data_IF_641137560173
#
_entry.id   IF_641137560173
#
_cell.length_a   1.000
_cell.length_b   1.000
_cell.length_c   1.000
_cell.angle_alpha   90.00
_cell.angle_beta   90.00
_cell.angle_gamma   90.00
#
_symmetry.space_group_name_H-M   'P 1'
#
loop_
_entity.id
_entity.type
_entity.pdbx_description
1 polymer ?
#
# COMPACT_ATOMS: atom_id res chain seq x y z
N UNK A 1 9.33 36.42 -4.74
CA UNK A 1 10.40 36.37 -6.43
C UNK A 1 9.70 35.60 -7.03
N UNK A 2 9.05 35.78 -8.45
CA UNK A 2 8.23 35.30 -9.36
C UNK A 2 9.55 33.85 -9.56
N UNK A 3 8.13 32.58 -9.89
CA UNK A 3 8.36 31.24 -10.62
C UNK A 3 9.35 31.67 -12.29
N UNK A 4 8.83 32.77 -12.77
CA UNK A 4 9.75 33.36 -14.17
C UNK A 4 11.09 33.07 -14.48
N UNK A 5 11.11 32.32 -15.62
CA UNK A 5 12.42 31.91 -16.29
C UNK A 5 12.47 30.54 -15.66
N UNK A 6 12.35 29.89 -14.69
CA UNK A 6 12.42 28.59 -14.41
C UNK A 6 12.15 27.62 -15.15
N UNK A 7 13.16 26.58 -15.41
CA UNK A 7 12.82 25.44 -16.02
C UNK A 7 12.51 24.71 -15.24
N UNK A 8 11.14 23.32 -15.80
CA UNK A 8 9.77 23.05 -15.37
C UNK A 8 10.81 21.76 -14.89
N UNK A 9 11.84 21.14 -15.67
CA UNK A 9 13.02 19.96 -15.46
C UNK A 9 13.71 20.03 -14.41
N UNK A 10 14.17 21.79 -13.53
CA UNK A 10 14.93 21.97 -12.68
C UNK A 10 14.93 21.12 -11.11
N UNK A 11 15.84 21.09 -10.38
CA UNK A 11 15.31 20.25 -8.69
C UNK A 11 14.81 21.05 -8.02
N UNK A 12 13.23 21.04 -7.95
CA UNK A 12 12.60 21.26 -7.22
C UNK A 12 13.52 21.42 -5.70
N UNK A 13 13.92 20.43 -5.21
CA UNK A 13 14.46 20.56 -3.66
C UNK A 13 15.27 22.04 -3.31
N UNK A 14 16.03 22.20 -4.36
CA UNK A 14 16.77 23.88 -4.61
C UNK A 14 15.54 24.79 -4.50
N UNK A 15 14.70 25.10 -4.73
CA UNK A 15 13.81 25.92 -4.39
C UNK A 15 13.54 26.70 -3.00
N UNK A 16 13.95 27.78 -3.03
CA UNK A 16 13.62 28.81 -1.76
C UNK A 16 11.82 28.40 -1.50
N UNK A 17 11.70 28.83 0.38
CA UNK A 17 10.66 28.74 0.49
C UNK A 17 9.31 29.90 -0.39
N UNK A 18 9.98 31.01 -0.54
CA UNK A 18 9.18 31.32 -1.24
C UNK A 18 8.70 31.09 -2.69
N UNK A 19 9.76 30.46 -3.57
CA UNK A 19 9.24 29.47 -4.59
C UNK A 19 8.31 28.24 -4.05
N UNK A 20 8.79 27.49 -3.19
CA UNK A 20 7.84 26.38 -2.56
C UNK A 20 6.45 27.01 -2.54
N UNK A 21 6.08 27.72 -1.67
CA UNK A 21 4.58 28.08 -1.35
C UNK A 21 4.33 29.22 -2.91
N UNK A 22 4.73 29.92 -3.61
CA UNK A 22 4.52 30.48 -5.12
C UNK A 22 4.02 29.22 -5.68
N UNK A 23 4.71 28.10 -5.45
CA UNK A 23 4.19 27.39 -6.56
C UNK A 23 2.63 26.25 -5.54
N UNK A 24 3.09 25.72 -4.51
CA UNK A 24 1.90 25.42 -3.94
C UNK A 24 0.34 26.25 -4.35
N UNK A 25 0.82 27.60 -4.12
CA UNK A 25 -0.60 28.65 -4.43
C UNK A 25 -0.43 28.80 -6.62
N UNK A 26 0.27 28.24 -6.54
CA UNK A 26 -0.19 27.99 -7.92
C UNK A 26 -1.30 26.63 -8.53
N UNK A 27 -0.65 25.65 -7.91
CA UNK A 27 -1.79 24.26 -7.62
C UNK A 27 -2.95 24.51 -7.15
N UNK A 28 -2.67 25.55 -5.74
CA UNK A 28 -4.17 25.63 -5.13
C UNK A 28 -3.98 27.26 -4.85
N UNK A 29 -4.76 27.79 -5.69
CA UNK A 29 -4.58 29.44 -5.59
C UNK A 29 -5.53 29.74 -4.40
N UNK A 30 -6.66 29.08 -3.71
CA UNK A 30 -7.26 29.62 -2.27
C UNK A 30 -6.47 29.36 -0.98
N UNK A 31 -5.18 28.91 -1.00
CA UNK A 31 -4.69 28.83 0.48
C UNK A 31 -3.95 29.75 0.43
N UNK A 32 -3.50 30.81 -0.28
CA UNK A 32 -2.65 32.01 -0.69
C UNK A 32 -1.91 31.68 0.79
N UNK A 33 -0.80 30.37 1.16
CA UNK A 33 0.00 30.26 1.56
C UNK A 33 0.88 31.22 1.82
N UNK A 34 1.29 31.54 3.19
CA UNK A 34 2.60 32.75 3.29
C UNK A 34 3.67 32.24 3.88
N UNK A 35 4.70 33.02 3.68
CA UNK A 35 5.89 31.80 4.73
C UNK A 35 5.50 31.70 6.05
N UNK A 36 5.19 32.03 6.55
CA UNK A 36 4.85 31.85 7.94
C UNK A 36 3.89 30.46 8.12
N UNK A 37 2.93 30.50 7.30
CA UNK A 37 2.12 29.23 7.35
C UNK A 37 2.99 28.15 6.29
N UNK A 38 4.03 27.82 6.01
CA UNK A 38 4.68 26.96 5.17
C UNK A 38 5.39 26.07 6.54
N UNK A 39 4.95 25.18 6.03
CA UNK A 39 5.57 23.69 7.03
C UNK A 39 6.51 22.67 6.37
N UNK A 40 7.23 22.96 6.22
CA UNK A 40 8.48 22.29 5.29
C UNK A 40 8.22 20.86 5.30
N UNK A 41 7.83 19.92 6.67
CA UNK A 41 7.62 18.80 6.50
C UNK A 41 6.96 17.91 5.88
N UNK A 42 5.51 19.15 5.93
CA UNK A 42 4.14 18.41 5.50
C UNK A 42 4.91 17.93 3.84
N UNK A 43 5.32 19.07 3.35
CA UNK A 43 5.48 19.51 2.11
C UNK A 43 6.25 18.64 1.54
N UNK A 44 7.29 18.20 2.08
CA UNK A 44 8.72 17.18 1.63
C UNK A 44 8.27 16.19 0.65
N UNK A 45 7.89 15.21 1.32
CA UNK A 45 7.54 14.06 0.32
C UNK A 45 6.60 14.65 -0.81
N UNK A 46 5.70 15.86 -1.07
CA UNK A 46 5.41 16.20 -1.99
C UNK A 46 6.36 16.74 -3.11
N UNK A 47 7.33 17.51 -2.43
CA UNK A 47 7.83 18.16 -3.35
C UNK A 47 9.11 16.58 -3.98
N UNK A 48 9.48 16.26 -3.18
CA UNK A 48 10.12 14.72 -3.94
C UNK A 48 9.81 13.80 -4.23
N UNK A 49 8.28 13.53 -4.59
CA UNK A 49 7.69 13.17 -6.02
C UNK A 49 7.65 14.06 -7.02
N UNK A 50 7.32 15.41 -6.90
CA UNK A 50 7.55 16.17 -8.09
C UNK A 50 9.05 16.39 -8.79
N UNK A 51 9.62 16.27 -8.04
CA UNK A 51 11.35 16.44 -8.15
C UNK A 51 11.57 15.06 -9.18
N UNK A 52 10.88 14.12 -8.61
CA UNK A 52 11.35 12.31 -9.06
C UNK A 52 10.89 12.39 -10.11
N UNK A 53 9.61 12.24 -10.50
CA UNK A 53 8.40 12.34 -11.84
C UNK A 53 9.43 13.53 -13.07
N UNK A 54 9.65 15.17 -12.63
CA UNK A 54 10.27 16.27 -13.58
C UNK A 54 11.80 15.57 -14.17
N UNK A 55 12.73 14.84 -12.82
CA UNK A 55 13.83 13.97 -13.38
C UNK A 55 14.17 13.14 -14.70
N UNK A 56 12.63 12.01 -13.76
CA UNK A 56 12.65 11.12 -14.98
C UNK A 56 11.92 11.37 -16.00
N UNK A 57 11.67 12.36 -16.29
CA UNK A 57 10.71 13.23 -17.66
C UNK A 57 12.39 13.99 -18.09
N UNK A 58 13.10 14.51 -17.55
CA UNK A 58 13.80 15.30 -18.27
C UNK A 58 14.58 15.06 -19.84
N UNK A 59 15.13 13.98 -19.93
CA UNK A 59 15.28 13.37 -21.28
C UNK A 59 14.42 13.40 -22.01
N UNK A 60 13.26 13.51 -21.75
CA UNK A 60 11.90 13.45 -22.80
C UNK A 60 11.26 15.12 -22.78
N UNK A 61 12.27 15.99 -22.15
CA UNK A 61 11.59 17.74 -22.31
C UNK A 61 11.12 17.84 -23.73
N UNK A 62 11.94 17.20 -24.58
CA UNK A 62 10.94 17.68 -26.33
C UNK A 62 9.67 17.13 -26.58
N UNK A 63 9.61 16.60 -25.80
CA UNK A 63 8.28 15.78 -25.64
C UNK A 63 6.35 16.53 -25.27
N UNK A 64 7.33 17.40 -24.60
CA UNK A 64 6.40 18.80 -23.62
C UNK A 64 6.01 19.99 -24.52
N UNK A 65 4.90 20.20 -24.31
CA UNK A 65 4.73 21.64 -25.32
C UNK A 65 5.33 22.79 -24.08
N UNK A 66 5.75 22.98 -23.03
CA UNK A 66 6.41 23.42 -22.64
C UNK A 66 7.85 22.94 -21.35
N UNK A 67 8.79 23.50 -21.21
CA UNK A 67 10.02 23.12 -20.62
C UNK A 67 10.46 24.12 -19.55
N UNK A 68 9.11 25.19 -19.20
CA UNK A 68 9.35 26.30 -18.11
C UNK A 68 8.17 26.47 -17.06
N UNK A 69 8.22 26.49 -16.05
CA UNK A 69 7.40 26.24 -15.19
C UNK A 69 5.87 28.04 -15.20
N UNK A 70 6.57 28.80 -15.88
CA UNK A 70 5.52 29.57 -16.66
C UNK A 70 3.79 28.71 -17.43
N UNK A 71 4.77 27.85 -18.48
CA UNK A 71 3.87 27.43 -19.83
C UNK A 71 3.06 26.53 -18.51
N UNK A 72 3.68 25.86 -17.69
CA UNK A 72 2.72 24.60 -17.01
C UNK A 72 1.88 25.49 -16.04
N UNK A 73 2.52 26.39 -15.28
CA UNK A 73 0.88 27.51 -14.41
C UNK A 73 0.25 27.94 -15.17
N UNK A 74 0.41 28.28 -16.53
CA UNK A 74 -0.59 28.54 -17.81
C UNK A 74 -1.31 27.41 -17.66
N UNK A 75 -1.02 26.06 -18.09
CA UNK A 75 -1.91 25.01 -18.38
C UNK A 75 -2.71 25.20 -17.46
N UNK A 76 -2.20 24.61 -15.92
CA UNK A 76 -2.97 24.34 -14.67
C UNK A 76 -4.19 25.31 -14.66
N UNK A 77 -3.47 26.54 -14.85
CA UNK A 77 -4.95 27.70 -15.24
C UNK A 77 -6.13 27.48 -15.97
N UNK A 78 -5.36 26.99 -16.94
CA UNK A 78 -6.61 26.76 -18.02
C UNK A 78 -7.48 25.35 -17.47
N UNK A 79 -6.60 24.53 -17.14
CA UNK A 79 -7.63 23.78 -16.76
C UNK A 79 -8.42 23.12 -15.60
N UNK A 80 -8.22 24.66 -14.31
CA UNK A 80 -9.10 24.66 -13.29
C UNK A 80 -10.11 25.32 -13.96
N UNK A 81 -10.57 26.40 -14.60
CA UNK A 81 -11.47 26.57 -15.52
C UNK A 81 -11.86 25.55 -16.38
N UNK A 82 -11.59 24.98 -16.68
CA UNK A 82 -11.66 23.95 -17.82
C UNK A 82 -12.15 22.37 -17.55
N UNK A 83 -12.53 21.95 -16.23
CA UNK A 83 -12.50 20.77 -15.34
C UNK A 83 -13.52 20.32 -16.40
N UNK A 84 -14.66 20.70 -17.02
CA UNK A 84 -15.86 20.49 -17.34
C UNK A 84 -15.84 19.91 -18.94
N UNK A 85 -15.01 20.77 -19.79
CA UNK A 85 -14.21 20.69 -20.65
C UNK A 85 -14.08 19.14 -21.27
N UNK A 86 -14.48 18.78 -22.55
CA UNK A 86 -13.83 17.65 -22.93
C UNK A 86 -12.33 17.98 -23.58
N UNK A 87 -11.71 16.91 -23.13
CA UNK A 87 -10.15 16.92 -23.42
C UNK A 87 -9.71 17.30 -24.86
N UNK A 88 -10.50 16.93 -26.10
CA UNK A 88 -10.26 17.39 -27.40
C UNK A 88 -10.86 18.95 -27.54
N UNK A 89 -11.61 19.59 -26.74
CA UNK A 89 -11.67 21.10 -26.88
C UNK A 89 -10.38 21.48 -26.00
N UNK A 90 -10.07 21.02 -24.93
CA UNK A 90 -9.16 21.26 -24.02
C UNK A 90 -7.76 21.54 -24.75
N UNK A 91 -7.25 20.78 -25.71
CA UNK A 91 -6.37 20.33 -26.07
C UNK A 91 -5.95 21.44 -27.56
N UNK A 92 -7.65 21.47 -28.35
CA UNK A 92 -8.05 22.24 -29.28
C UNK A 92 -7.22 24.06 -29.15
N UNK A 93 -8.28 24.06 -27.80
CA UNK A 93 -7.45 25.46 -27.30
C UNK A 93 -6.25 26.12 -27.08
N UNK A 94 -5.88 25.15 -26.19
CA UNK A 94 -4.01 25.25 -26.26
C UNK A 94 -3.81 25.18 -27.56
N UNK A 95 -3.97 24.64 -28.67
CA UNK A 95 -3.24 24.46 -29.85
C UNK A 95 -3.30 26.05 -30.63
N UNK A 96 -4.88 26.65 -30.43
CA UNK A 96 -4.66 27.72 -31.13
C UNK A 96 -3.87 29.26 -30.46
N UNK A 97 -3.74 28.64 -28.91
CA UNK A 97 -2.81 29.53 -28.51
C UNK A 97 -1.22 29.60 -28.22
N UNK A 98 -0.77 28.11 -29.55
CA UNK A 98 0.50 27.41 -29.21
C UNK A 98 0.43 26.77 -30.81
N UNK A 99 0.36 27.73 -32.21
CA UNK A 99 -0.22 27.25 -33.43
C UNK A 99 1.09 26.85 -34.14
N UNK A 100 2.26 26.47 -33.11
CA UNK A 100 3.64 25.40 -33.54
C UNK A 100 3.82 24.50 -32.64
N UNK A 101 3.24 24.34 -31.82
CA UNK A 101 3.03 23.18 -30.78
C UNK A 101 1.94 21.52 -30.89
N UNK A 102 2.89 20.52 -31.32
CA UNK A 102 1.89 19.47 -31.82
C UNK A 102 0.96 18.95 -30.50
N UNK A 103 -0.19 18.22 -31.13
CA UNK A 103 -0.76 17.78 -30.60
C UNK A 103 -1.09 16.95 -29.13
N UNK A 104 0.16 16.32 -29.18
CA UNK A 104 1.20 15.15 -28.69
C UNK A 104 1.71 16.03 -27.64
N UNK A 105 2.48 16.69 -27.60
CA UNK A 105 2.88 17.52 -27.03
C UNK A 105 2.31 18.17 -26.09
N UNK A 106 1.35 18.93 -26.65
CA UNK A 106 -0.15 19.78 -25.68
C UNK A 106 -0.20 18.52 -24.97
N UNK A 107 -0.90 17.21 -24.97
CA UNK A 107 -1.51 16.28 -24.21
C UNK A 107 -0.78 15.62 -23.55
N UNK A 108 0.13 15.93 -23.63
CA UNK A 108 1.82 15.24 -22.88
C UNK A 108 1.52 16.20 -21.39
N UNK A 109 1.96 17.82 -21.72
CA UNK A 109 2.20 18.68 -21.42
C UNK A 109 0.65 18.88 -20.22
N UNK A 110 -0.26 18.32 -20.35
CA UNK A 110 -1.70 18.24 -20.10
C UNK A 110 -1.66 17.47 -19.18
N UNK A 111 -1.34 16.02 -19.18
CA UNK A 111 -1.56 15.13 -18.38
C UNK A 111 -0.26 15.04 -17.36
N UNK A 112 0.61 15.74 -17.53
CA UNK A 112 1.47 15.68 -16.81
C UNK A 112 1.14 16.85 -15.41
N UNK A 113 0.30 17.94 -16.10
CA UNK A 113 -0.25 18.63 -15.12
C UNK A 113 -1.15 18.41 -13.86
N UNK A 114 -2.30 17.50 -14.62
CA UNK A 114 -3.56 16.72 -14.08
C UNK A 114 -2.97 15.88 -12.62
N UNK A 115 -1.18 14.78 -13.58
CA UNK A 115 -0.49 14.06 -12.56
C UNK A 115 -0.22 14.67 -11.53
N UNK A 116 0.45 16.01 -11.04
CA UNK A 116 0.97 16.98 -10.49
C UNK A 116 0.55 17.43 -9.78
N UNK A 117 -1.29 17.78 -10.44
CA UNK A 117 -2.18 18.58 -9.09
C UNK A 117 -2.62 17.57 -8.34
N UNK A 118 -2.77 16.81 -9.09
CA UNK A 118 -3.91 15.52 -8.61
C UNK A 118 -3.42 14.25 -7.40
N UNK A 119 -1.95 13.95 -7.77
CA UNK A 119 -1.43 13.14 -7.69
C UNK A 119 -2.17 11.58 -8.13
N UNK A 120 -3.21 11.96 -9.39
CA UNK A 120 -3.84 10.74 -9.84
C UNK A 120 -2.82 10.44 -11.47
N UNK A 121 -2.46 8.97 -11.88
CA UNK A 121 -1.80 9.26 -13.00
C UNK A 121 -2.58 9.35 -14.40
N UNK A 122 -3.33 9.84 -15.16
CA UNK A 122 -4.25 10.36 -16.44
C UNK A 122 -3.72 9.71 -17.55
N UNK A 123 -3.43 8.93 -18.65
CA UNK A 123 -2.93 8.48 -19.99
C UNK A 123 -3.90 8.50 -21.01
N UNK A 124 -3.52 9.35 -21.86
CA UNK A 124 -4.11 8.66 -23.56
C UNK A 124 -3.65 7.76 -23.97
N UNK A 125 -4.55 6.69 -24.77
CA UNK A 125 -4.07 5.51 -25.49
C UNK A 125 -2.70 6.02 -26.37
N UNK A 126 -2.20 5.55 -26.63
CA UNK A 126 -0.22 5.84 -27.65
C UNK A 126 0.46 6.81 -26.87
N UNK A 127 0.01 7.74 -25.73
CA UNK A 127 0.86 8.73 -25.41
C UNK A 127 1.31 8.24 -24.13
N UNK A 128 2.79 7.68 -24.22
CA UNK A 128 3.65 7.51 -23.10
C UNK A 128 5.19 7.84 -23.41
N UNK A 129 5.39 8.37 -22.34
CA UNK A 129 6.66 9.56 -22.46
C UNK A 129 7.58 9.21 -20.61
N UNK A 130 8.36 8.61 -20.92
CA UNK A 130 9.52 8.37 -19.75
C UNK A 130 9.34 6.57 -19.68
N UNK A 131 10.08 6.55 -18.36
CA UNK A 131 10.84 5.19 -18.37
C UNK A 131 9.64 4.54 -17.74
N UNK A 132 8.73 3.14 -17.94
CA UNK A 132 7.64 2.55 -17.52
C UNK A 132 8.21 1.58 -16.27
N UNK A 133 7.38 2.64 -15.29
CA UNK A 133 7.04 1.70 -14.09
C UNK A 133 5.93 0.86 -13.81
N UNK A 134 6.36 -0.58 -14.51
CA UNK A 134 6.00 -1.76 -14.76
C UNK A 134 4.67 -2.02 -13.56
N UNK A 135 4.61 -1.53 -12.19
CA UNK A 135 3.73 -1.62 -11.12
C UNK A 135 2.39 -0.25 -10.94
N UNK A 136 2.63 1.06 -12.01
CA UNK A 136 1.77 1.86 -11.65
C UNK A 136 0.57 2.07 -12.40
N UNK A 137 -0.35 1.97 -11.72
CA UNK A 137 -1.80 1.70 -12.55
C UNK A 137 -1.98 3.22 -13.63
N UNK A 138 -2.92 3.36 -14.32
CA UNK A 138 -2.88 4.69 -14.83
C UNK A 138 -5.22 4.59 -15.10
N UNK A 139 -5.64 5.79 -14.89
CA UNK A 139 -6.96 6.14 -15.76
C UNK A 139 -6.36 6.54 -17.12
N UNK A 140 -7.38 5.92 -17.81
CA UNK A 140 -7.72 5.94 -19.34
C UNK A 140 -8.48 7.31 -19.31
N UNK A 141 -8.11 8.37 -20.17
CA UNK A 141 -8.26 9.90 -20.26
C UNK A 141 -8.78 9.53 -21.77
N UNK A 142 -10.03 9.97 -22.22
CA UNK A 142 -10.65 9.87 -23.27
C UNK A 142 -10.86 11.04 -24.10
N UNK A 143 -10.92 11.29 -25.51
CA UNK A 143 -11.18 12.71 -26.18
C UNK A 143 -12.42 13.28 -25.61
N UNK A 144 -13.80 12.82 -25.81
CA UNK A 144 -14.53 12.96 -25.03
C UNK A 144 -14.92 12.71 -24.03
N UNK A 145 -13.89 12.67 -23.36
CA UNK A 145 -14.74 13.07 -21.58
C UNK A 145 -13.85 14.18 -21.13
N UNK A 146 -14.93 14.73 -19.95
CA UNK A 146 -13.77 15.97 -19.00
C UNK A 146 -13.00 15.23 -17.70
N UNK A 147 -12.26 16.02 -17.16
CA UNK A 147 -11.12 15.75 -16.07
C UNK A 147 -12.14 15.45 -15.59
N UNK A 148 -13.20 16.37 -14.97
CA UNK A 148 -14.04 15.67 -13.96
C UNK A 148 -14.38 13.87 -13.99
N UNK A 149 -15.07 14.14 -14.88
CA UNK A 149 -15.32 12.51 -15.20
C UNK A 149 -14.53 11.34 -15.19
N UNK A 150 -13.29 11.93 -15.91
CA UNK A 150 -12.17 10.72 -15.83
C UNK A 150 -12.18 10.62 -14.62
N UNK A 151 -11.34 11.80 -13.30
CA UNK A 151 -10.93 11.71 -12.14
C UNK A 151 -11.85 10.73 -11.31
N UNK A 152 -13.42 10.85 -11.62
CA UNK A 152 -14.34 10.41 -10.87
C UNK A 152 -14.61 8.90 -10.89
N UNK A 153 -14.65 8.62 -12.64
CA UNK A 153 -14.79 7.11 -12.97
C UNK A 153 -14.60 6.04 -12.16
N UNK A 154 -13.30 5.99 -11.98
CA UNK A 154 -12.91 4.73 -10.67
C UNK A 154 -13.50 4.93 -9.20
N UNK A 155 -13.51 5.68 -8.95
CA UNK A 155 -14.15 5.42 -7.39
C UNK A 155 -15.55 5.44 -7.76
N UNK A 156 -16.01 5.77 -8.42
CA UNK A 156 -17.87 5.88 -8.47
C UNK A 156 -17.77 4.17 -8.71
N UNK A 157 -17.17 3.75 -10.04
CA UNK A 157 -17.31 2.06 -10.13
C UNK A 157 -17.17 1.22 -8.79
N UNK A 158 -16.25 1.86 -7.44
CA UNK A 158 -15.78 1.09 -6.28
C UNK A 158 -17.09 0.92 -5.76
N UNK A 159 -17.59 2.06 -5.29
CA UNK A 159 -19.07 2.54 -4.62
C UNK A 159 -19.99 1.53 -5.24
N UNK A 160 -20.10 0.83 -6.76
CA UNK A 160 -21.31 -0.12 -6.89
C UNK A 160 -21.05 -1.33 -6.50
N UNK A 161 -19.34 -1.72 -6.27
CA UNK A 161 -19.02 -3.09 -6.08
C UNK A 161 -19.35 -3.08 -4.52
N UNK A 162 -19.58 -2.26 -3.34
CA UNK A 162 -19.61 -2.52 -2.08
C UNK A 162 -20.82 -3.14 -1.70
N UNK A 163 -21.96 -3.15 -2.22
CA UNK A 163 -23.43 -3.28 -1.78
C UNK A 163 -23.38 -4.44 -1.36
N UNK A 164 -22.21 -6.03 -1.00
CA UNK A 164 -22.58 -6.83 -0.22
C UNK A 164 -21.40 -6.95 0.75
N UNK A 165 -20.82 -6.48 1.32
CA UNK A 165 -20.04 -6.43 2.32
C UNK A 165 -20.69 -6.97 3.76
N UNK A 166 -19.98 -7.63 4.98
CA UNK A 166 -20.71 -7.57 6.16
C UNK A 166 -20.30 -6.61 7.01
N UNK A 167 -21.33 -5.82 7.86
CA UNK A 167 -20.95 -5.36 9.41
C UNK A 167 -19.62 -5.86 9.81
N UNK A 168 -18.49 -4.58 9.49
CA UNK A 168 -17.47 -5.01 10.50
C UNK A 168 -16.80 -4.06 10.44
N UNK A 169 -17.01 -3.88 12.46
CA UNK A 169 -16.32 -2.95 13.09
C UNK A 169 -14.48 -2.70 13.01
N UNK A 170 -14.29 -1.42 13.10
CA UNK A 170 -12.85 -1.44 13.05
C UNK A 170 -12.50 -1.53 14.51
N UNK A 171 -11.58 -2.45 15.18
CA UNK A 171 -10.52 -2.76 15.90
C UNK A 171 -8.96 -1.72 15.43
N UNK A 172 -8.92 -0.99 17.22
CA UNK A 172 -7.90 -0.57 17.35
C UNK A 172 -6.70 -0.82 16.90
N UNK A 173 -6.75 -2.03 16.35
CA UNK A 173 -5.29 -2.92 16.33
C UNK A 173 -5.20 -3.48 14.86
N UNK A 174 -6.43 -2.62 13.55
CA UNK A 174 -6.57 -2.40 12.32
C UNK A 174 -5.60 -1.03 11.82
N UNK A 175 -4.51 -1.47 11.98
CA UNK A 175 -3.45 -0.42 11.64
C UNK A 175 -2.09 -0.96 10.25
N UNK A 176 -1.85 -0.19 9.63
CA UNK A 176 -0.98 -0.02 8.72
C UNK A 176 0.39 -1.15 9.34
N UNK A 177 0.79 -0.68 10.34
CA UNK A 177 1.73 -1.44 11.45
C UNK A 177 0.77 -3.06 11.69
N UNK A 178 -0.66 -3.22 12.23
CA UNK A 178 -1.30 -4.32 12.18
C UNK A 178 -1.35 -5.52 11.44
N UNK A 179 -1.60 -4.59 9.83
CA UNK A 179 -1.81 -5.58 8.70
C UNK A 179 -0.26 -6.02 8.35
N UNK A 180 0.91 -5.31 8.61
CA UNK A 180 2.12 -5.47 8.42
C UNK A 180 2.33 -7.00 8.72
N UNK A 181 2.11 -6.91 10.43
CA UNK A 181 2.59 -7.91 11.32
C UNK A 181 2.00 -8.92 11.76
N UNK A 182 0.64 -8.76 11.65
CA UNK A 182 -0.15 -10.26 11.45
C UNK A 182 -0.72 -10.47 10.38
N UNK A 183 -0.96 -9.44 9.61
CA UNK A 183 -1.11 -10.61 7.96
C UNK A 183 0.31 -10.15 6.80
N UNK A 184 1.36 -10.40 7.66
CA UNK A 184 2.55 -9.83 6.86
C UNK A 184 2.71 -9.41 5.06
N UNK A 185 1.86 -8.36 5.19
CA UNK A 185 1.75 -7.21 4.16
C UNK A 185 2.49 -6.66 3.86
N UNK A 186 3.46 -6.00 2.72
CA UNK A 186 4.46 -5.45 2.81
C UNK A 186 3.52 -3.99 2.22
N UNK A 187 4.03 -2.64 3.19
CA UNK A 187 3.32 -1.38 2.44
C UNK A 187 4.45 -0.81 1.78
N UNK A 188 3.42 -0.57 0.73
CA UNK A 188 4.12 -0.05 -0.79
C UNK A 188 3.57 1.71 -0.29
N UNK A 189 4.18 2.35 -0.39
CA UNK A 189 3.67 3.96 -0.81
C UNK A 189 3.69 4.42 -2.59
N UNK A 190 2.45 5.06 -2.62
CA UNK A 190 2.32 4.69 -4.01
C UNK A 190 1.88 6.40 -3.91
N UNK A 191 2.70 7.19 -5.05
CA UNK A 191 2.03 8.29 -5.88
C UNK A 191 0.66 9.10 -6.39
N UNK A 192 0.16 7.56 -6.31
CA UNK A 192 -1.01 7.67 -6.93
C UNK A 192 -2.48 6.64 -6.44
N UNK A 193 -3.27 8.09 -6.30
CA UNK A 193 -4.48 8.00 -5.46
C UNK A 193 -5.52 7.07 -5.87
N UNK A 194 -5.51 6.83 -6.64
CA UNK A 194 -6.28 5.67 -7.56
C UNK A 194 -5.90 4.57 -6.70
N UNK A 195 -4.03 3.64 -6.61
CA UNK A 195 -3.92 2.76 -6.33
C UNK A 195 -3.88 2.60 -4.26
N UNK A 196 -4.74 4.08 -4.02
CA UNK A 196 -4.65 3.97 -2.45
C UNK A 196 -5.41 2.37 -1.76
N UNK A 197 -4.89 2.02 -1.12
CA UNK A 197 -5.75 0.32 -0.48
C UNK A 197 -5.66 -0.62 -1.87
N UNK A 198 -4.72 -0.44 -2.66
CA UNK A 198 -5.38 -1.81 -3.48
C UNK A 198 -4.17 -2.64 -2.99
N UNK A 199 -4.33 -3.84 -3.08
CA UNK A 199 -3.81 -5.56 -2.89
C UNK A 199 -2.84 -5.48 -4.44
N UNK A 200 -1.63 -6.16 -4.34
CA UNK A 200 -0.94 -6.55 -4.94
C UNK A 200 -0.27 -7.99 -4.50
N UNK A 201 -0.19 -9.13 -5.31
CA UNK A 201 0.63 -10.22 -5.45
C UNK A 201 -0.19 -11.06 -4.52
N UNK A 202 0.05 -12.36 -4.59
CA UNK A 202 -0.50 -13.43 -4.65
C UNK A 202 -0.44 -13.91 -3.03
N UNK A 203 -1.31 -14.70 -2.31
CA UNK A 203 -1.31 -15.10 -0.92
C UNK A 203 0.26 -15.57 -0.62
N UNK A 204 0.50 -14.51 0.64
CA UNK A 204 1.97 -14.61 1.35
C UNK A 204 2.60 -14.03 0.68
N UNK A 205 2.46 -12.93 -0.05
CA UNK A 205 3.67 -12.49 -0.74
C UNK A 205 2.52 -11.20 -1.25
N UNK A 206 1.80 -10.51 -0.46
CA UNK A 206 0.58 -9.27 -0.70
C UNK A 206 1.49 -8.22 -0.27
N UNK A 207 1.31 -6.96 -1.18
CA UNK A 207 1.18 -5.72 -1.25
C UNK A 207 0.88 -4.98 -1.05
N UNK A 208 0.55 -4.20 -0.07
CA UNK A 208 -0.32 -3.21 0.35
C UNK A 208 -0.16 -1.87 -0.27
N UNK A 209 -0.57 -1.11 -1.14
CA UNK A 209 -0.46 -0.01 -1.87
C UNK A 209 -0.81 1.15 -0.80
N UNK A 210 -0.45 2.11 -0.55
CA UNK A 210 -1.01 3.37 0.35
C UNK A 210 -0.79 4.55 -0.17
N UNK A 211 -1.19 5.72 0.13
CA UNK A 211 -0.97 6.40 -0.87
C UNK A 211 -0.48 8.07 0.40
N UNK A 212 0.70 8.46 -0.03
CA UNK A 212 1.38 9.08 1.05
C UNK A 212 1.14 10.62 0.82
N UNK A 213 0.73 11.40 0.00
CA UNK A 213 0.23 12.71 0.22
C UNK A 213 -0.90 13.18 0.75
N UNK A 214 -1.29 13.11 1.81
CA UNK A 214 -2.22 13.43 2.95
C UNK A 214 -2.14 14.85 3.10
N UNK A 215 -1.17 15.50 2.85
CA UNK A 215 -1.01 17.54 2.42
C UNK A 215 -1.77 17.38 1.24
N UNK A 216 -1.61 16.93 -0.32
CA UNK A 216 -2.29 16.89 -0.76
C UNK A 216 -4.25 16.98 -1.02
N UNK A 217 -4.33 16.19 -0.26
CA UNK A 217 -5.83 15.14 0.14
C UNK A 217 -6.29 16.72 0.76
N UNK A 218 -6.12 17.76 1.86
CA UNK A 218 -6.23 18.40 2.76
C UNK A 218 -6.41 19.87 1.57
N UNK A 219 -5.29 19.68 0.95
CA UNK A 219 -5.24 21.16 -0.21
C UNK A 219 -6.37 21.01 -1.30
N UNK A 220 -6.78 20.18 -1.67
CA UNK A 220 -7.39 19.81 -2.71
C UNK A 220 -9.26 19.91 -1.31
N UNK A 221 -9.27 19.59 -0.40
CA UNK A 221 -10.26 19.61 0.49
C UNK A 221 -10.77 20.94 0.63
N UNK A 222 -10.06 21.62 0.99
CA UNK A 222 -10.20 23.28 0.91
C UNK A 222 -10.46 24.13 0.16
N UNK A 223 -10.50 23.17 -1.21
CA UNK A 223 -10.66 24.28 -2.61
C UNK A 223 -12.45 24.78 -2.46
N UNK A 224 -12.89 25.74 -2.92
CA UNK A 224 -13.98 25.89 -3.22
C UNK A 224 -14.90 25.40 -4.08
N UNK A 225 -16.03 24.80 -4.27
CA UNK A 225 -17.34 24.49 -4.65
C UNK A 225 -16.93 25.43 -5.78
N UNK A 226 -17.26 24.88 -7.59
CA UNK A 226 -17.16 22.85 -7.59
C UNK A 226 -15.77 22.75 -7.48
N UNK A 227 -15.77 20.97 -6.91
CA UNK A 227 -14.79 20.52 -6.58
C UNK A 227 -14.10 19.95 -7.69
N UNK A 228 -12.85 19.35 -7.94
CA UNK A 228 -12.44 18.60 -8.98
C UNK A 228 -12.56 17.43 -8.76
N UNK A 229 -12.04 16.79 -7.24
CA UNK A 229 -11.80 15.65 -6.71
C UNK A 229 -13.45 15.33 -5.02
N UNK A 230 -14.47 14.78 -5.89
CA UNK A 230 -15.71 14.73 -4.57
C UNK A 230 -15.49 15.23 -3.01
N UNK A 231 -16.05 16.23 -2.44
CA UNK A 231 -15.93 15.97 -1.22
C UNK A 231 -15.43 14.90 -0.23
N UNK A 232 -16.52 14.55 -0.63
CA UNK A 232 -16.89 12.72 0.27
C UNK A 232 -15.51 11.54 -0.33
N UNK A 233 -15.14 11.81 -1.56
CA UNK A 233 -13.95 10.92 -1.30
C UNK A 233 -12.44 10.98 -0.61
N UNK A 234 -12.32 12.49 -1.07
CA UNK A 234 -11.10 13.19 -0.09
C UNK A 234 -11.46 12.78 1.33
N UNK A 235 -12.56 13.03 2.16
CA UNK A 235 -13.05 12.74 3.41
C UNK A 235 -12.46 11.10 3.70
N UNK A 236 -13.08 10.05 3.21
CA UNK A 236 -13.18 8.77 3.23
C UNK A 236 -11.83 8.46 2.99
N UNK A 237 -11.21 9.26 2.05
CA UNK A 237 -9.15 8.85 1.71
C UNK A 237 -8.54 9.34 3.38
N UNK A 238 -9.12 10.11 3.66
CA UNK A 238 -8.33 11.19 4.98
C UNK A 238 -8.34 9.98 6.41
N UNK A 239 -9.94 9.57 6.20
CA UNK A 239 -10.05 9.00 7.36
C UNK A 239 -9.22 7.33 6.96
N UNK A 240 -9.45 7.04 5.98
CA UNK A 240 -8.91 5.64 5.82
C UNK A 240 -7.20 6.17 5.97
N UNK A 241 -6.50 6.86 5.70
CA UNK A 241 -5.23 7.18 6.39
C UNK A 241 -5.16 7.44 7.79
N UNK A 242 -5.85 8.00 8.66
CA UNK A 242 -6.12 8.18 9.93
C UNK A 242 -6.66 6.88 11.00
N UNK A 243 -7.02 5.90 9.99
CA UNK A 243 -7.63 4.66 10.52
C UNK A 243 -6.39 3.81 10.47
N UNK A 244 -5.29 4.09 9.80
CA UNK A 244 -4.03 3.32 9.03
C UNK A 244 -3.09 3.85 10.14
N UNK A 245 -3.07 4.81 10.54
CA UNK A 245 -1.58 5.51 10.97
C UNK A 245 -2.34 6.10 12.06
N UNK A 246 -2.99 5.92 13.10
CA UNK A 246 -3.89 6.83 14.27
C UNK A 246 -2.79 7.49 15.01
N UNK A 247 -2.74 8.61 14.93
CA UNK A 247 -1.71 8.96 16.38
C UNK A 247 -1.76 9.37 17.61
N UNK A 248 -0.51 8.92 18.20
CA UNK A 248 -0.30 8.26 19.16
C UNK A 248 0.00 7.35 19.66
N UNK A 249 -0.11 6.45 18.17
CA UNK A 249 0.49 4.81 18.12
C UNK A 249 1.73 5.04 18.30
N UNK A 250 2.20 4.46 19.30
CA UNK A 250 4.00 4.28 19.24
C UNK A 250 4.49 3.08 17.97
N UNK A 251 3.76 2.18 17.40
CA UNK A 251 3.91 1.85 16.70
C UNK A 251 4.07 2.09 15.18
N UNK A 252 3.12 2.77 15.14
CA UNK A 252 2.65 3.74 13.73
C UNK A 252 3.77 4.92 13.53
N UNK A 253 4.12 5.44 15.18
CA UNK A 253 5.19 6.67 15.11
C UNK A 253 6.23 6.13 14.65
N UNK A 254 6.86 5.14 15.26
CA UNK A 254 8.19 4.10 14.78
C UNK A 254 8.08 4.07 13.60
N UNK A 255 7.14 2.97 12.58
CA UNK A 255 7.68 2.57 11.23
C UNK A 255 7.09 4.13 10.37
N UNK A 256 6.54 4.96 10.43
CA UNK A 256 6.44 6.38 9.70
C UNK A 256 7.58 7.42 9.60
N UNK A 257 8.44 7.11 11.05
CA UNK A 257 9.79 7.66 10.98
C UNK A 257 10.85 6.98 10.34
N UNK A 258 10.43 5.23 10.45
CA UNK A 258 11.67 4.73 9.46
C UNK A 258 11.91 4.70 7.77
N UNK A 259 10.09 4.81 7.68
CA UNK A 259 9.74 5.13 5.96
C UNK A 259 9.87 6.53 5.51
N UNK A 260 9.88 7.43 6.55
CA UNK A 260 10.45 9.08 6.22
C UNK A 260 9.54 9.54 5.57
N UNK A 261 7.69 9.27 6.19
CA UNK A 261 6.57 9.75 5.52
C UNK A 261 5.64 10.46 6.84
N UNK A 262 5.60 11.44 6.55
CA UNK A 262 4.82 12.49 7.38
C UNK A 262 3.26 12.14 7.05
N UNK A 263 2.37 11.57 8.04
CA UNK A 263 1.35 11.30 8.30
C UNK A 263 0.37 12.02 8.73
N UNK A 264 0.85 12.96 10.23
CA UNK A 264 0.73 13.83 10.52
C UNK A 264 0.63 15.39 10.51
N UNK A 265 -0.23 15.90 10.55
CA UNK A 265 -0.63 17.75 9.31
C UNK A 265 -0.96 18.16 10.66
N UNK A 266 -0.40 19.51 11.18
CA UNK A 266 -0.37 20.22 12.65
C UNK A 266 -1.90 20.89 12.65
N UNK A 267 -2.39 21.33 11.40
CA UNK A 267 -3.85 21.47 10.72
C UNK A 267 -4.75 20.51 10.01
N UNK A 268 -5.09 19.26 10.90
CA UNK A 268 -5.87 18.41 10.44
C UNK A 268 -7.37 18.91 10.17
N UNK A 269 -7.95 18.11 9.72
CA UNK A 269 -9.00 18.68 9.14
C UNK A 269 -10.34 17.60 10.10
N UNK A 270 -10.93 18.24 11.29
CA UNK A 270 -11.89 17.86 11.88
C UNK A 270 -12.77 16.79 10.98
N UNK A 271 -12.51 15.96 10.64
CA UNK A 271 -13.50 14.79 9.90
C UNK A 271 -13.62 13.56 10.94
N UNK A 272 -15.09 13.25 11.03
CA UNK A 272 -15.55 12.19 12.08
C UNK A 272 -15.11 11.08 11.93
N UNK A 273 -14.29 10.51 13.04
CA UNK A 273 -13.77 9.19 12.50
C UNK A 273 -14.87 7.73 12.14
N UNK A 274 -14.73 7.52 11.21
CA UNK A 274 -15.16 6.23 10.56
C UNK A 274 -15.37 5.23 11.48
N UNK A 275 -16.36 4.21 11.90
CA UNK A 275 -16.53 3.11 13.00
C UNK A 275 -16.33 1.90 12.35
N UNK A 276 -17.87 2.11 11.30
CA UNK A 276 -18.17 0.95 10.82
C UNK A 276 -17.43 0.86 9.28
N UNK A 277 -17.40 -0.35 8.55
CA UNK A 277 -16.98 -0.19 7.36
C UNK A 277 -18.19 -0.02 6.11
N UNK A 278 -19.50 0.58 7.01
CA UNK A 278 -20.53 1.45 6.01
C UNK A 278 -20.34 2.49 6.19
N UNK A 279 -19.47 3.37 6.71
CA UNK A 279 -19.01 4.72 6.72
C UNK A 279 -18.01 5.17 5.47
N UNK A 280 -17.70 3.75 4.36
CA UNK A 280 -16.93 4.04 3.39
C UNK A 280 -18.19 3.77 2.11
N UNK A 281 -17.69 4.56 1.41
CA UNK A 281 -18.31 4.42 -0.16
C UNK A 281 -17.36 3.80 -0.94
N UNK A 282 -16.68 4.81 -1.29
CA UNK A 282 -15.68 4.46 -2.16
C UNK A 282 -14.04 3.27 -1.83
N UNK A 283 -13.94 3.84 -1.16
CA UNK A 283 -13.01 2.41 -0.46
C UNK A 283 -13.18 0.85 0.17
N UNK A 284 -14.52 1.23 0.59
CA UNK A 284 -15.39 0.14 1.29
C UNK A 284 -14.89 -1.24 0.46
N UNK A 285 -14.99 -1.46 -0.84
CA UNK A 285 -14.35 -2.68 -1.23
C UNK A 285 -13.35 -3.54 -0.86
N UNK A 286 -12.09 -2.66 -0.60
CA UNK A 286 -10.88 -2.41 -1.06
C UNK A 286 -10.65 -2.76 0.85
N UNK A 287 -11.02 -2.00 1.51
CA UNK A 287 -11.74 -2.15 2.86
C UNK A 287 -11.92 -3.25 3.22
N UNK A 288 -13.04 -3.66 2.76
CA UNK A 288 -13.94 -5.26 3.41
C UNK A 288 -12.49 -6.35 2.98
N UNK A 289 -11.83 -6.30 1.73
CA UNK A 289 -10.96 -7.12 1.95
C UNK A 289 -9.33 -6.96 2.60
N UNK A 290 -9.50 -6.02 2.90
CA UNK A 290 -8.53 -6.05 4.46
C UNK A 290 -8.81 -6.59 5.70
N UNK A 291 -10.14 -5.81 5.83
CA UNK A 291 -11.11 -6.88 7.28
C UNK A 291 -11.13 -8.15 6.55
N UNK A 292 -11.07 -8.97 5.63
CA UNK A 292 -11.16 -10.46 5.78
C UNK A 292 -9.90 -10.75 5.60
N UNK A 293 -9.04 -10.64 4.93
CA UNK A 293 -7.49 -10.87 5.72
C UNK A 293 -6.66 -10.76 6.87
N UNK A 294 -7.05 -9.34 7.22
CA UNK A 294 -7.32 -9.45 8.94
C UNK A 294 -8.15 -9.95 10.19
N UNK A 295 -8.94 -10.69 9.85
CA UNK A 295 -9.54 -11.48 10.05
C UNK A 295 -9.55 -12.98 10.19
N UNK A 296 -9.28 -13.02 8.60
CA UNK A 296 -9.32 -14.29 8.49
C UNK A 296 -7.53 -15.54 8.55
N UNK A 297 -7.92 -16.75 8.07
CA UNK A 297 -6.95 -17.49 8.34
C UNK A 297 -5.87 -17.21 8.06
N UNK A 298 -4.40 -17.49 8.64
CA UNK A 298 -3.71 -17.04 7.99
C UNK A 298 -3.13 -17.81 6.71
N UNK A 299 -2.70 -16.88 5.98
CA UNK A 299 -2.30 -17.52 4.67
C UNK A 299 -1.52 -18.35 4.35
N UNK A 300 -0.02 -18.38 5.12
CA UNK A 300 0.98 -19.20 5.25
C UNK A 300 1.37 -19.97 6.60
N UNK A 301 2.18 -21.10 6.17
CA UNK A 301 2.48 -21.60 7.75
C UNK A 301 3.36 -21.04 8.82
N UNK A 302 4.17 -20.18 8.14
CA UNK A 302 5.14 -19.28 9.09
C UNK A 302 4.01 -18.39 9.52
N UNK A 303 3.25 -17.72 8.74
CA UNK A 303 1.92 -16.80 9.59
C UNK A 303 1.34 -17.44 10.88
N UNK A 304 0.79 -19.14 10.45
CA UNK A 304 0.08 -19.90 11.18
C UNK A 304 1.30 -20.25 13.10
N UNK A 305 2.22 -20.28 12.68
CA UNK A 305 3.11 -20.39 14.14
C UNK A 305 3.23 -19.23 14.67
N UNK A 306 2.64 -18.46 14.36
CA UNK A 306 3.32 -17.02 14.55
C UNK A 306 1.94 -16.44 15.27
N UNK A 307 0.58 -16.43 14.65
CA UNK A 307 -0.38 -16.43 15.06
C UNK A 307 -0.80 -16.33 16.00
N UNK A 308 -1.02 -14.99 16.80
CA UNK A 308 -1.57 -14.65 18.48
C UNK A 308 -2.45 -14.41 18.57
N UNK A 309 -3.92 -14.30 17.55
CA UNK A 309 -4.86 -13.92 17.64
C UNK A 309 -5.95 -14.48 18.47
N UNK A 310 -5.77 -15.70 18.47
CA UNK A 310 -6.37 -16.54 18.61
C UNK A 310 -5.63 -17.74 20.24
N UNK A 311 -5.43 -16.41 21.15
CA UNK A 311 -4.31 -17.63 22.35
C UNK A 311 -4.62 -19.16 22.58
N UNK A 312 -5.90 -19.63 22.25
CA UNK A 312 -6.39 -20.98 22.73
C UNK A 312 -5.93 -21.66 21.49
N UNK A 313 -6.22 -21.17 20.08
CA UNK A 313 -5.49 -22.33 18.76
C UNK A 313 -4.13 -22.18 18.80
N UNK A 314 -3.04 -20.63 18.99
CA UNK A 314 -1.98 -21.07 19.34
C UNK A 314 -1.06 -21.76 20.32
N UNK A 315 -1.92 -21.91 21.51
CA UNK A 315 -1.36 -22.93 22.69
C UNK A 315 -1.30 -24.17 22.18
N UNK A 316 -2.94 -24.65 21.60
CA UNK A 316 -2.82 -25.89 20.83
C UNK A 316 -1.77 -26.28 19.98
N UNK A 317 -1.84 -25.34 19.30
CA UNK A 317 -0.78 -25.67 18.93
C UNK A 317 0.81 -25.88 19.28
N UNK A 318 1.12 -25.19 20.30
CA UNK A 318 2.79 -25.75 20.97
C UNK A 318 2.44 -26.78 21.82
N UNK A 319 1.36 -26.63 22.36
CA UNK A 319 1.25 -28.10 23.39
C UNK A 319 1.22 -29.36 22.72
N UNK A 320 0.85 -29.45 20.86
CA UNK A 320 0.74 -30.55 19.83
C UNK A 320 2.07 -30.62 19.70
N UNK A 321 2.62 -29.72 19.25
CA UNK A 321 4.19 -29.62 18.87
C UNK A 321 4.79 -29.94 20.06
N UNK A 322 5.26 -29.41 21.30
CA UNK A 322 6.19 -29.89 22.01
C UNK A 322 5.62 -30.95 23.46
N UNK A 323 4.05 -30.97 23.58
CA UNK A 323 3.46 -32.08 23.97
C UNK A 323 3.31 -32.63 23.16
N UNK A 324 3.04 -33.07 22.42
CA UNK A 324 2.41 -34.76 21.97
C UNK A 324 3.75 -35.49 21.17
N UNK A 325 3.82 -34.28 19.83
CA UNK A 325 4.91 -34.93 19.01
C UNK A 325 6.07 -35.01 19.71
N UNK A 326 7.09 -34.27 20.42
CA UNK A 326 7.95 -34.66 20.90
C UNK A 326 8.05 -35.57 21.95
N UNK A 327 6.92 -35.79 22.95
CA UNK A 327 7.15 -36.94 23.71
C UNK A 327 6.64 -38.29 23.15
N UNK A 328 6.38 -38.37 22.00
CA UNK A 328 5.87 -39.69 20.99
C UNK A 328 7.56 -40.30 20.81
N UNK A 329 7.87 -39.27 20.13
CA UNK A 329 9.71 -39.34 19.41
C UNK A 329 10.58 -40.14 20.50
N UNK A 330 10.47 -38.94 22.29
CA UNK A 330 11.05 -39.84 23.20
C UNK A 330 10.75 -40.91 23.87
N UNK A 331 9.56 -41.32 23.99
CA UNK A 331 9.28 -42.83 24.15
C UNK A 331 9.47 -43.78 22.91
N UNK A 332 9.04 -43.40 21.69
CA UNK A 332 9.45 -44.11 20.85
C UNK A 332 10.98 -44.71 20.85
N UNK A 333 11.66 -43.58 21.09
CA UNK A 333 13.26 -43.84 21.51
C UNK A 333 13.74 -44.76 22.56
N UNK A 334 12.82 -44.33 23.76
CA UNK A 334 13.25 -45.54 24.81
C UNK A 334 12.60 -46.28 24.79
N UNK A 335 11.22 -46.76 24.03
CA UNK A 335 10.68 -48.00 23.91
C UNK A 335 11.64 -48.78 22.90
N UNK A 336 12.08 -48.48 21.86
CA UNK A 336 13.02 -49.01 21.52
C UNK A 336 14.91 -49.62 21.90
N UNK A 337 15.40 -48.92 22.72
CA UNK A 337 16.13 -48.96 23.59
C UNK A 337 15.85 -49.79 24.46
N UNK A 338 14.71 -50.03 25.31
CA UNK A 338 14.62 -51.08 26.49
C UNK A 338 13.93 -52.74 25.74
N UNK A 339 13.04 -52.48 24.58
CA UNK A 339 13.00 -53.79 23.54
C UNK A 339 14.71 -54.62 23.04
N UNK A 340 15.75 -53.20 22.98
CA UNK A 340 16.66 -53.84 22.59
C UNK A 340 17.60 -54.85 24.00
N UNK A 341 17.41 -54.12 24.91
CA UNK A 341 17.77 -54.88 26.21
C UNK A 341 17.13 -56.11 26.88
N UNK A 342 15.82 -56.10 26.17
CA UNK A 342 15.14 -56.94 26.68
C UNK A 342 15.36 -58.29 26.10
N UNK A 343 15.58 -58.00 24.20
CA UNK A 343 16.17 -58.94 23.89
C UNK A 343 17.20 -59.59 23.77
N UNK A 344 18.63 -58.82 24.52
CA UNK A 344 19.65 -59.54 24.94
C UNK A 344 19.50 -60.50 26.22
N UNK A 345 18.51 -59.86 26.84
CA UNK A 345 18.58 -60.73 28.20
C UNK A 345 17.70 -61.63 28.00
N UNK A 346 16.76 -61.87 27.04
CA UNK A 346 15.96 -63.16 26.36
C UNK A 346 17.05 -64.08 26.18
N UNK A 347 18.30 -63.70 25.20
CA UNK A 347 19.21 -64.27 24.57
C UNK A 347 19.66 -65.10 25.97
N UNK A 348 20.03 -64.62 26.56
CA UNK A 348 21.18 -64.91 27.76
C UNK A 348 20.57 -65.62 28.35
N UNK A 349 18.98 -66.03 29.28
CA UNK A 349 18.50 -66.36 29.97
C UNK A 349 17.99 -67.52 29.17
N UNK A 350 17.71 -67.73 27.73
CA UNK A 350 17.73 -68.67 26.95
C UNK A 350 18.93 -69.90 26.98
N UNK A 351 20.28 -69.13 26.89
CA UNK A 351 21.25 -69.97 27.11
C UNK A 351 21.24 -70.88 28.28
N UNK A 352 21.27 -70.31 29.03
CA UNK A 352 21.15 -70.55 30.92
C UNK A 352 20.15 -71.58 30.92
N UNK A 353 18.88 -71.43 30.31
CA UNK A 353 17.55 -72.46 31.02
C UNK A 353 18.32 -73.60 30.13
N UNK A 354 18.86 -73.27 28.43
CA UNK A 354 19.14 -74.72 28.08
C UNK A 354 20.77 -75.48 28.38
N UNK A 355 21.34 -74.44 28.95
CA UNK A 355 22.69 -75.61 29.60
C UNK A 355 22.07 -75.89 30.42
N UNK A 356 21.60 -76.07 31.73
CA UNK A 356 20.48 -76.24 33.12
C UNK A 356 19.28 -77.84 32.63
N UNK A 357 19.29 -77.45 31.03
CA UNK A 357 18.17 -78.68 30.85
C UNK A 357 19.36 -79.44 30.19
N UNK A 358 20.14 -79.00 29.63
CA UNK A 358 21.79 -80.04 29.08
C UNK A 358 22.31 -80.54 30.37
N UNK A 359 22.07 -80.41 31.47
CA UNK A 359 22.62 -80.96 32.81
C UNK A 359 21.86 -81.87 33.64
N UNK A 360 20.46 -81.52 33.12
CA UNK A 360 19.71 -82.58 34.27
C UNK A 360 19.06 -83.25 33.61
N UNK A 361 18.69 -83.56 32.22
CA UNK A 361 18.52 -84.40 31.27
C UNK A 361 19.12 -85.47 30.74
N UNK A 362 18.67 -87.13 31.24
CA UNK A 362 19.26 -87.71 30.77
C UNK A 362 18.54 -88.86 29.38
N UNK A 363 18.23 -89.32 28.60
CA UNK A 363 19.56 -88.63 27.42
C UNK A 363 19.57 -87.02 26.78
N UNK A 364 20.63 -86.53 26.75
CA UNK A 364 20.60 -85.32 26.64
C UNK A 364 19.70 -84.77 25.21
N UNK A 365 19.30 -83.61 24.83
CA UNK A 365 18.27 -83.23 23.92
C UNK A 365 19.09 -83.30 22.84
N UNK A 366 18.67 -84.14 21.64
CA UNK A 366 19.45 -84.43 20.63
C UNK A 366 19.45 -83.15 19.22
N UNK A 367 20.51 -82.57 19.20
CA UNK A 367 20.55 -81.34 18.16
C UNK A 367 20.92 -79.79 18.92
N UNK A 368 20.49 -79.68 20.20
CA UNK A 368 20.66 -78.66 21.08
C UNK A 368 21.52 -78.29 22.05
N UNK A 369 21.81 -80.04 22.63
CA UNK A 369 22.93 -80.36 23.77
C UNK A 369 23.89 -81.18 22.90
N UNK A 370 24.80 -80.26 22.04
CA UNK A 370 26.32 -81.08 21.77
C UNK A 370 27.01 -81.14 22.49
#
# INVERSE_FOLDING_TARGET
MSLANKRLFSDIQDFGITQKCALINAFWPHLNISESDYFEDEYTALFGYWGEVLKSLRPFGHEFATEEWDGMLAILTQLSFGRDTKKEVLVSDFKKKHQNIGDKAIACSVELAVRLWIGINVRSKGLFVGPEKLKVSYIRWQNDQSLKETVAAPFINNRRKARSASIFLFDDSFTAVGLKDICRLEILWTDNLADHLRLHGSRGERQLSIYKHKICLINHRKEPEPMLIPKDLLDETICTLDLLFPEGDEPTETFLNDEKVQMWIANSIDIPQAIELDDFEFWRSRLSQLLSLFYGPPETVRQTLLDRRNTAQFATIWVTIFGVFFLTILFGVLSTVYSAKQYNVAVDSYKLALAQACQQISPPLLGYCT
#
